data_IF_274431368365
#
_entry.id   IF_274431368365
#
_cell.length_a   1.000
_cell.length_b   1.000
_cell.length_c   1.000
_cell.angle_alpha   90.00
_cell.angle_beta   90.00
_cell.angle_gamma   90.00
#
_symmetry.space_group_name_H-M   'P 1'
#
loop_
_entity.id
_entity.type
_entity.pdbx_description
1 polymer ?
#
# COMPACT_ATOMS: atom_id res chain seq x y z
N UNK A 1 -25.79 0.96 5.31
CA UNK A 1 -24.98 -0.57 4.63
C UNK A 1 -23.44 0.60 4.77
N UNK A 2 -23.14 2.01 4.15
CA UNK A 2 -21.89 2.04 3.98
C UNK A 2 -21.00 2.65 5.12
N UNK A 3 -21.41 3.10 6.24
CA UNK A 3 -20.84 3.28 7.75
C UNK A 3 -20.64 1.61 7.81
N UNK A 4 -20.84 0.76 8.11
CA UNK A 4 -20.64 -1.10 8.26
C UNK A 4 -19.68 -1.20 7.30
N UNK A 5 -19.94 -0.98 6.31
CA UNK A 5 -18.70 -0.99 5.47
C UNK A 5 -17.60 -0.35 5.16
N UNK A 6 -17.49 1.18 5.73
CA UNK A 6 -16.12 1.77 5.92
C UNK A 6 -15.62 1.43 7.53
N UNK A 7 -16.43 0.81 8.40
CA UNK A 7 -15.65 0.25 9.55
C UNK A 7 -15.47 -1.36 9.24
N UNK A 8 -15.65 -2.04 8.58
CA UNK A 8 -15.39 -3.17 8.09
C UNK A 8 -13.78 -3.11 7.45
N UNK A 9 -13.30 -1.81 6.30
CA UNK A 9 -12.43 -1.91 5.68
C UNK A 9 -11.50 -0.92 6.90
N UNK A 10 -11.63 0.06 7.30
CA UNK A 10 -10.79 0.38 8.75
C UNK A 10 -10.36 -0.85 9.58
N UNK A 11 -11.04 -1.27 10.11
CA UNK A 11 -10.41 -3.10 10.88
C UNK A 11 -9.68 -3.56 10.41
N UNK A 12 -10.25 -4.26 8.92
CA UNK A 12 -8.62 -5.01 8.07
C UNK A 12 -8.14 -4.62 7.59
N UNK A 13 -8.01 -3.33 7.27
CA UNK A 13 -6.83 -2.21 6.80
C UNK A 13 -5.84 -2.33 7.88
N UNK A 14 -6.42 -1.82 9.13
CA UNK A 14 -5.30 -1.84 10.38
C UNK A 14 -4.68 -3.18 11.20
N UNK A 15 -6.13 -3.79 10.80
CA UNK A 15 -4.90 -5.78 11.52
C UNK A 15 -4.25 -5.80 10.31
N UNK A 16 -4.69 -5.76 8.98
CA UNK A 16 -3.06 -6.18 7.57
C UNK A 16 -1.98 -5.48 8.12
N UNK A 17 -2.30 -3.92 8.35
CA UNK A 17 -0.90 -3.35 8.73
C UNK A 17 -0.36 -4.02 9.75
N UNK A 18 -1.18 -4.04 11.00
CA UNK A 18 -0.58 -4.47 12.27
C UNK A 18 0.38 -5.99 11.81
N UNK A 19 -0.18 -6.64 11.65
CA UNK A 19 -0.13 -8.47 11.01
C UNK A 19 1.54 -8.08 10.57
N UNK A 20 1.63 -7.21 9.29
CA UNK A 20 2.24 -7.14 8.41
C UNK A 20 3.85 -6.57 9.04
N UNK A 21 3.43 -5.50 9.88
CA UNK A 21 4.43 -4.43 10.17
C UNK A 21 5.26 -5.94 11.54
N UNK A 22 4.30 -6.52 12.31
CA UNK A 22 4.60 -7.56 13.45
C UNK A 22 5.90 -8.49 12.47
N UNK A 23 5.50 -9.17 11.26
CA UNK A 23 6.13 -10.40 10.56
C UNK A 23 7.56 -9.93 9.48
N UNK A 24 6.62 -8.91 8.62
CA UNK A 24 7.68 -8.10 7.76
C UNK A 24 8.55 -7.45 8.33
N UNK A 25 8.69 -7.15 10.00
CA UNK A 25 10.24 -6.21 10.42
C UNK A 25 10.92 -6.70 10.53
N UNK A 26 11.39 -7.99 11.18
CA UNK A 26 12.48 -8.78 11.21
C UNK A 26 13.30 -8.90 9.88
N UNK A 27 12.12 -9.33 9.21
CA UNK A 27 12.74 -9.61 7.54
C UNK A 27 13.46 -8.19 6.64
N UNK A 28 12.66 -7.05 6.82
CA UNK A 28 12.99 -5.77 6.50
C UNK A 28 14.33 -5.27 7.04
N UNK A 29 14.57 -5.27 8.13
CA UNK A 29 16.00 -4.60 8.79
C UNK A 29 17.14 -5.79 8.75
N UNK A 30 16.64 -7.33 8.27
CA UNK A 30 18.06 -8.31 8.41
C UNK A 30 18.24 -8.33 6.84
N UNK A 31 17.35 -8.33 6.01
CA UNK A 31 17.67 -8.45 4.43
C UNK A 31 18.02 -7.61 3.69
N UNK A 32 19.01 -7.79 2.72
CA UNK A 32 19.94 -6.73 1.87
C UNK A 32 18.45 -6.14 1.40
N UNK A 33 19.16 -4.94 1.59
CA UNK A 33 18.21 -3.73 0.58
C UNK A 33 17.07 -4.26 -0.54
N UNK A 34 18.00 -4.44 -1.59
CA UNK A 34 17.26 -5.27 -2.93
C UNK A 34 16.15 -6.02 -2.53
N UNK A 35 15.54 -6.51 -1.79
CA UNK A 35 15.02 -8.11 -0.93
C UNK A 35 13.89 -7.05 -0.03
N UNK A 36 14.93 -6.12 1.08
CA UNK A 36 13.65 -5.49 1.84
C UNK A 36 12.46 -4.66 1.09
N UNK A 37 13.03 -4.31 0.09
CA UNK A 37 11.95 -3.49 -0.99
C UNK A 37 11.01 -3.62 -1.39
N UNK A 38 10.73 -5.66 -1.15
CA UNK A 38 9.40 -6.20 -1.28
C UNK A 38 8.35 -5.93 0.09
N UNK A 39 9.11 -5.82 1.17
CA UNK A 39 7.89 -5.56 1.86
C UNK A 39 6.94 -4.44 2.20
N UNK A 40 7.73 -3.08 1.78
CA UNK A 40 6.36 -1.70 1.53
C UNK A 40 5.58 -2.22 0.13
N UNK A 41 5.91 -2.73 -0.89
CA UNK A 41 5.51 -2.98 -2.33
C UNK A 41 4.14 -4.00 -2.12
N UNK A 42 4.63 -4.67 -1.33
CA UNK A 42 3.65 -5.77 -0.78
C UNK A 42 2.41 -5.22 0.18
N UNK A 43 2.88 -4.85 1.36
CA UNK A 43 2.18 -3.59 2.00
C UNK A 43 1.41 -2.77 0.99
N UNK A 44 1.49 -2.37 0.22
CA UNK A 44 1.14 -1.11 -0.67
C UNK A 44 0.39 -1.65 -1.51
N UNK A 45 0.17 -3.28 -2.21
CA UNK A 45 -0.73 -4.28 -2.85
C UNK A 45 -1.83 -4.88 -1.75
N UNK A 46 -1.39 -5.02 -1.18
CA UNK A 46 -2.91 -5.46 0.01
C UNK A 46 -3.70 -4.80 0.24
N UNK A 47 -3.08 -3.38 0.52
CA UNK A 47 -3.96 -2.27 0.69
C UNK A 47 -4.65 -2.12 -0.37
N UNK A 48 -4.30 -2.06 -0.99
CA UNK A 48 -4.72 -1.48 -2.78
C UNK A 48 -6.40 -2.24 -2.76
N UNK A 49 -5.88 -3.80 -2.70
CA UNK A 49 -6.65 -4.92 -2.86
C UNK A 49 -7.82 -4.91 -1.46
N UNK A 50 -7.59 -4.57 -0.42
CA UNK A 50 -8.64 -4.72 0.56
C UNK A 50 -9.27 -3.27 0.38
N UNK A 51 -8.89 -2.14 -0.32
CA UNK A 51 -9.93 -0.70 -0.72
C UNK A 51 -10.65 -1.36 -1.79
N UNK A 52 -10.38 -1.85 -3.13
CA UNK A 52 -11.41 -2.32 -3.97
C UNK A 52 -11.85 -3.62 -3.60
N UNK A 53 -12.24 -4.42 -2.68
CA UNK A 53 -12.47 -5.79 -2.47
C UNK A 53 -13.48 -4.87 -1.55
N UNK A 54 -13.59 -4.56 0.00
CA UNK A 54 -14.34 -4.17 0.45
C UNK A 54 -14.84 -2.83 0.31
N UNK A 55 -14.09 -1.39 0.01
CA UNK A 55 -14.64 -0.37 0.15
C UNK A 55 -15.21 0.00 -1.58
N UNK A 56 -15.03 -1.10 -2.44
CA UNK A 56 -15.87 -0.36 -3.83
C UNK A 56 -14.80 0.11 -4.65
N UNK A 57 -13.62 0.33 -4.06
CA UNK A 57 -12.65 1.67 -5.02
C UNK A 57 -11.63 1.04 -5.63
N UNK A 58 -11.89 1.27 -7.16
CA UNK A 58 -10.96 0.75 -7.98
C UNK A 58 -9.54 2.12 -8.31
N UNK A 59 -8.57 1.56 -8.49
CA UNK A 59 -7.55 2.75 -8.71
C UNK A 59 -7.19 2.88 -10.20
N UNK A 60 -7.08 3.87 -10.88
CA UNK A 60 -6.53 3.68 -12.76
C UNK A 60 -5.01 4.62 -12.37
N UNK A 61 -4.30 4.04 -12.91
CA UNK A 61 -2.98 4.32 -13.01
C UNK A 61 -2.41 5.14 -14.33
N UNK A 62 -2.75 6.07 -15.01
CA UNK A 62 -2.04 7.01 -16.06
C UNK A 62 -0.43 7.10 -16.25
N UNK A 63 -0.23 7.41 -17.33
CA UNK A 63 0.64 8.34 -17.79
C UNK A 63 2.68 7.70 -17.06
N UNK A 64 2.38 6.42 -17.15
CA UNK A 64 3.44 5.95 -16.82
C UNK A 64 4.70 5.89 -17.94
N UNK A 65 4.08 5.87 -18.85
CA UNK A 65 4.85 6.32 -20.13
C UNK A 65 6.12 8.15 -19.74
N UNK A 66 5.36 8.42 -19.11
CA UNK A 66 6.46 9.90 -18.81
C UNK A 66 7.67 9.84 -17.21
N UNK A 67 7.58 8.55 -16.78
CA UNK A 67 8.32 8.10 -16.18
C UNK A 67 9.81 8.23 -16.41
N UNK A 68 10.66 9.18 -16.15
CA UNK A 68 11.98 8.78 -16.44
C UNK A 68 12.97 8.09 -16.45
N UNK A 69 13.58 6.99 -16.89
CA UNK A 69 14.84 6.03 -17.07
C UNK A 69 15.66 6.77 -15.71
N UNK A 70 16.03 5.87 -15.02
CA UNK A 70 16.99 6.11 -13.82
C UNK A 70 16.61 6.56 -12.33
N UNK A 71 16.81 6.93 -11.62
CA UNK A 71 16.45 7.66 -10.47
C UNK A 71 15.98 8.97 -10.72
N UNK A 72 15.01 9.23 -10.17
CA UNK A 72 13.98 10.09 -9.77
C UNK A 72 13.30 10.76 -8.92
N UNK A 73 12.85 12.01 -7.76
CA UNK A 73 12.39 12.31 -7.04
C UNK A 73 11.00 12.56 -7.97
N UNK A 74 9.83 11.96 -7.34
CA UNK A 74 8.55 11.82 -7.47
C UNK A 74 7.76 12.94 -6.46
N UNK A 75 7.52 13.91 -6.81
CA UNK A 75 6.46 15.15 -6.03
C UNK A 75 4.94 15.08 -6.19
N UNK A 76 4.34 13.29 -5.84
CA UNK A 76 3.05 13.66 -6.03
C UNK A 76 2.53 14.70 -3.96
N UNK A 77 1.11 15.59 -5.00
CA UNK A 77 0.22 16.14 -4.12
C UNK A 77 -0.13 15.01 -3.23
N UNK A 78 -0.05 15.52 -1.69
CA UNK A 78 -0.04 14.20 -0.06
C UNK A 78 -1.18 15.03 0.19
N UNK A 79 -2.83 13.92 -0.66
CA UNK A 79 -4.27 14.57 -0.39
C UNK A 79 -4.79 14.20 0.80
N UNK A 80 -4.18 12.68 1.63
CA UNK A 80 -5.25 12.14 2.00
C UNK A 80 -3.97 10.86 2.90
N UNK A 81 -4.56 9.81 3.79
CA UNK A 81 -3.77 8.87 3.88
C UNK A 81 -3.92 8.13 2.92
N UNK A 82 -4.44 7.85 2.00
CA UNK A 82 -4.45 7.56 0.60
C UNK A 82 -3.74 8.59 -0.45
#
# INVERSE_FOLDING_TARGET
>A
MLYVRSLAFNFVFYVNLIVQMILWTPYYFLSPRHRAWFVPKFWSRTSMWLYDKIAGTKNDITGQENLPEGSFILAPKHQSFW
#
